data_IF_479274320791
#
_entry.id   IF_479274320791
#
_cell.length_a   1.000
_cell.length_b   1.000
_cell.length_c   1.000
_cell.angle_alpha   90.00
_cell.angle_beta   90.00
_cell.angle_gamma   90.00
#
_symmetry.space_group_name_H-M   'P 1'
#
loop_
_entity.id
_entity.type
_entity.pdbx_description
1 polymer ?
#
# COMPACT_ATOMS: atom_id res chain seq x y z
N UNK A 1 34.09 -23.08 -64.75
CA UNK A 1 34.19 -24.45 -63.24
C UNK A 1 33.88 -23.31 -61.80
N UNK A 2 34.35 -22.36 -62.05
CA UNK A 2 34.51 -21.55 -60.72
C UNK A 2 33.17 -20.35 -60.64
N UNK A 3 32.52 -20.22 -61.71
CA UNK A 3 30.72 -19.72 -61.55
C UNK A 3 29.65 -20.23 -61.01
N UNK A 4 30.09 -21.55 -61.50
CA UNK A 4 28.70 -22.54 -60.19
C UNK A 4 29.21 -22.33 -58.81
N UNK A 5 30.16 -23.08 -58.52
CA UNK A 5 30.79 -22.81 -56.69
C UNK A 5 30.00 -21.63 -56.63
N UNK A 6 30.75 -20.34 -56.44
CA UNK A 6 30.04 -18.82 -56.04
C UNK A 6 28.74 -18.82 -55.92
N UNK A 7 27.83 -19.34 -56.93
CA UNK A 7 26.12 -19.41 -56.97
C UNK A 7 25.52 -20.06 -55.80
N UNK A 8 26.52 -21.15 -55.16
CA UNK A 8 25.69 -22.58 -54.76
C UNK A 8 26.08 -21.69 -53.20
N UNK A 9 27.10 -21.36 -52.88
CA UNK A 9 28.06 -20.72 -51.78
C UNK A 9 27.06 -19.80 -51.42
N UNK A 10 26.73 -18.87 -52.32
CA UNK A 10 25.88 -17.34 -52.21
C UNK A 10 24.43 -17.88 -51.51
N UNK A 11 24.00 -19.06 -51.96
CA UNK A 11 22.80 -19.81 -51.70
C UNK A 11 22.62 -20.27 -50.42
N UNK A 12 23.43 -20.84 -49.71
CA UNK A 12 23.59 -21.38 -48.82
C UNK A 12 23.98 -20.42 -47.75
N UNK A 13 24.69 -19.29 -47.71
CA UNK A 13 24.86 -18.32 -47.60
C UNK A 13 23.67 -17.35 -47.04
N UNK A 14 22.93 -17.15 -47.58
CA UNK A 14 21.38 -16.49 -47.74
C UNK A 14 21.09 -17.48 -47.17
N UNK A 15 20.41 -18.84 -46.96
CA UNK A 15 19.82 -19.19 -46.16
C UNK A 15 19.95 -19.00 -44.72
N UNK A 16 21.07 -19.17 -44.06
CA UNK A 16 21.89 -19.06 -42.62
C UNK A 16 21.42 -17.63 -42.12
N UNK A 17 21.63 -16.46 -43.59
CA UNK A 17 21.25 -15.67 -42.84
C UNK A 17 19.86 -15.49 -42.69
N UNK A 18 18.79 -16.10 -43.61
CA UNK A 18 17.45 -16.24 -43.10
C UNK A 18 16.88 -16.84 -41.74
N UNK A 19 17.22 -17.97 -41.57
CA UNK A 19 16.98 -19.01 -40.57
C UNK A 19 17.48 -17.89 -39.43
N UNK A 20 18.84 -16.77 -39.15
CA UNK A 20 19.46 -16.49 -38.28
C UNK A 20 18.22 -15.30 -37.92
N UNK A 21 17.78 -14.07 -39.24
CA UNK A 21 16.78 -13.82 -38.84
C UNK A 21 15.43 -14.10 -38.69
N UNK A 22 15.25 -14.47 -38.99
CA UNK A 22 13.70 -15.68 -38.60
C UNK A 22 14.16 -16.15 -36.92
N UNK A 23 15.27 -16.20 -36.28
CA UNK A 23 15.39 -16.91 -34.95
C UNK A 23 15.53 -15.40 -34.03
N UNK A 24 15.94 -14.25 -34.65
CA UNK A 24 15.70 -12.92 -34.10
C UNK A 24 15.07 -12.05 -33.98
N UNK A 25 13.92 -11.99 -34.66
CA UNK A 25 12.43 -12.01 -35.23
C UNK A 25 11.60 -12.55 -34.03
N UNK A 26 11.80 -14.12 -33.93
CA UNK A 26 10.71 -14.85 -32.73
C UNK A 26 11.61 -14.73 -31.65
N UNK A 27 12.69 -14.17 -31.64
CA UNK A 27 13.49 -13.37 -30.01
C UNK A 27 12.78 -12.18 -29.32
N UNK A 28 12.61 -11.02 -30.32
CA UNK A 28 12.05 -9.95 -30.36
C UNK A 28 10.62 -10.16 -30.27
N UNK A 29 10.07 -11.15 -30.64
CA UNK A 29 8.09 -11.29 -30.87
C UNK A 29 7.96 -11.92 -28.97
N UNK A 30 8.93 -13.04 -28.24
CA UNK A 30 8.56 -13.21 -27.09
C UNK A 30 9.02 -12.00 -26.35
N UNK A 31 10.19 -11.69 -26.04
CA UNK A 31 10.77 -10.62 -25.39
C UNK A 31 9.51 -9.31 -25.19
N UNK A 32 9.24 -9.01 -26.14
CA UNK A 32 7.58 -7.98 -26.68
C UNK A 32 6.79 -8.43 -25.81
N UNK A 33 6.54 -9.55 -25.01
CA UNK A 33 5.42 -10.11 -24.72
C UNK A 33 5.77 -10.24 -22.82
N UNK A 34 7.25 -10.52 -23.64
CA UNK A 34 7.16 -11.50 -21.99
C UNK A 34 7.50 -10.16 -20.98
N UNK A 35 7.95 -9.40 -21.21
CA UNK A 35 8.84 -8.23 -20.94
C UNK A 35 7.81 -7.03 -19.95
N UNK A 36 6.68 -6.99 -20.05
CA UNK A 36 5.29 -6.42 -19.79
C UNK A 36 4.67 -6.81 -18.90
N UNK A 37 4.59 -8.50 -19.03
CA UNK A 37 4.43 -9.28 -17.93
C UNK A 37 5.06 -9.39 -17.07
N UNK A 38 6.49 -9.70 -16.69
CA UNK A 38 7.22 -9.65 -15.87
C UNK A 38 7.39 -8.57 -15.07
N UNK A 39 7.49 -7.25 -15.75
CA UNK A 39 7.23 -6.15 -14.95
C UNK A 39 6.24 -6.09 -14.33
N UNK A 40 5.03 -6.35 -14.57
CA UNK A 40 3.47 -6.56 -13.99
C UNK A 40 3.71 -7.07 -12.93
N UNK A 41 4.14 -8.11 -13.19
CA UNK A 41 3.71 -9.25 -12.03
C UNK A 41 5.19 -8.76 -10.79
N UNK A 42 6.11 -8.13 -11.00
CA UNK A 42 6.76 -7.68 -10.21
C UNK A 42 6.57 -6.35 -9.36
N UNK A 43 5.82 -5.45 -10.07
CA UNK A 43 5.07 -4.18 -9.42
C UNK A 43 4.01 -4.84 -8.71
N UNK A 44 3.42 -5.47 -9.32
CA UNK A 44 2.20 -6.47 -8.31
C UNK A 44 2.65 -6.71 -7.19
N UNK A 45 3.18 -7.39 -7.10
CA UNK A 45 4.38 -7.95 -5.67
C UNK A 45 4.69 -6.95 -5.11
N UNK A 46 5.05 -6.03 -5.66
CA UNK A 46 5.79 -4.53 -4.66
C UNK A 46 4.63 -3.75 -4.02
N UNK A 47 3.94 -3.71 -5.09
CA UNK A 47 2.73 -2.75 -4.75
C UNK A 47 2.03 -3.18 -3.44
N UNK A 48 1.69 -4.43 -3.59
CA UNK A 48 0.97 -5.40 -2.39
C UNK A 48 1.56 -4.89 -1.14
N UNK A 49 3.18 -5.29 -0.87
CA UNK A 49 3.65 -5.06 -0.04
C UNK A 49 3.31 -3.71 1.06
N UNK A 50 3.98 -2.30 -0.21
CA UNK A 50 3.61 -1.49 0.04
C UNK A 50 2.49 -0.89 0.53
N UNK A 51 1.10 -1.53 -0.43
CA UNK A 51 -0.21 -1.25 0.46
C UNK A 51 -0.54 -1.84 1.39
N UNK A 52 0.13 -2.68 2.03
CA UNK A 52 -0.22 -3.54 3.73
C UNK A 52 0.35 -2.42 4.29
N UNK A 53 1.62 -2.00 4.13
CA UNK A 53 2.23 -0.98 5.11
C UNK A 53 1.93 0.42 4.95
N UNK A 54 1.29 1.15 3.65
CA UNK A 54 0.51 2.08 3.88
C UNK A 54 -1.29 2.35 4.73
N UNK A 55 -1.58 0.80 4.42
CA UNK A 55 -2.70 0.39 5.52
C UNK A 55 -2.50 0.86 7.09
N UNK A 56 -1.15 0.13 7.37
CA UNK A 56 -1.03 0.08 8.84
C UNK A 56 -0.54 1.71 9.24
N UNK A 57 0.00 2.49 8.30
CA UNK A 57 0.14 3.47 8.84
C UNK A 57 -1.03 4.27 8.84
N UNK A 58 -2.27 4.25 8.10
CA UNK A 58 -3.48 5.20 8.25
C UNK A 58 -4.36 4.39 9.64
N UNK A 59 -3.97 3.22 9.59
CA UNK A 59 -4.49 2.84 11.32
C UNK A 59 -3.90 3.43 12.53
N UNK A 60 -2.50 3.36 12.33
CA UNK A 60 -1.98 4.17 13.29
C UNK A 60 -2.00 5.65 13.08
N UNK A 61 -2.70 7.02 12.10
CA UNK A 61 -3.06 7.75 11.96
C UNK A 61 -4.04 8.44 12.78
N UNK A 62 -5.07 6.85 12.51
CA UNK A 62 -6.69 7.30 12.84
C UNK A 62 -6.47 6.91 14.30
N UNK A 63 -6.09 6.12 14.58
CA UNK A 63 -6.40 6.32 16.09
C UNK A 63 -5.26 7.55 16.77
N UNK A 64 -3.87 8.32 16.35
CA UNK A 64 -3.29 9.21 16.49
C UNK A 64 -4.26 10.50 16.84
N UNK A 65 -5.24 10.42 15.48
CA UNK A 65 -6.20 11.37 15.09
C UNK A 65 -6.96 11.49 16.96
N UNK A 66 -7.49 9.87 16.91
CA UNK A 66 -8.68 10.20 18.13
C UNK A 66 -8.19 10.03 19.32
N UNK A 67 -6.94 10.37 19.53
CA UNK A 67 -6.84 10.92 20.80
C UNK A 67 -6.23 12.59 21.21
N UNK A 68 -5.53 12.93 20.06
CA UNK A 68 -5.03 14.14 19.70
C UNK A 68 -5.76 15.01 19.00
N UNK A 69 -6.57 14.97 18.45
CA UNK A 69 -7.47 15.65 17.76
C UNK A 69 -6.54 16.47 16.15
N UNK A 70 -5.44 15.84 16.25
CA UNK A 70 -4.62 15.93 14.88
C UNK A 70 -4.30 15.10 14.58
N UNK A 71 -3.74 14.80 12.88
CA UNK A 71 -2.81 13.78 12.45
C UNK A 71 -1.25 13.81 12.87
N UNK A 72 -0.93 13.40 13.02
CA UNK A 72 1.15 13.15 12.88
C UNK A 72 1.31 13.68 12.08
N UNK A 73 2.26 14.79 11.98
CA UNK A 73 2.82 15.75 10.87
C UNK A 73 4.05 14.68 10.34
N UNK A 74 5.07 13.93 11.03
CA UNK A 74 6.12 13.25 10.71
C UNK A 74 6.04 11.34 11.47
N UNK A 75 7.12 10.88 10.89
CA UNK A 75 7.01 9.78 11.39
C UNK A 75 7.50 9.24 13.10
N UNK A 76 8.49 10.30 13.17
CA UNK A 76 8.73 10.40 14.64
C UNK A 76 8.04 10.73 15.71
N UNK A 77 6.97 11.27 15.44
CA UNK A 77 5.60 11.68 16.50
C UNK A 77 4.72 10.87 16.48
N UNK A 78 4.60 9.57 15.02
CA UNK A 78 3.80 8.41 15.03
C UNK A 78 4.37 7.33 15.75
N UNK A 79 5.85 7.62 15.55
CA UNK A 79 6.86 6.05 16.12
C UNK A 79 6.66 6.40 17.87
N UNK A 80 6.84 7.27 18.36
CA UNK A 80 7.00 7.98 19.73
C UNK A 80 5.59 7.37 19.85
N UNK A 81 3.95 7.87 19.81
CA UNK A 81 3.18 7.54 20.19
C UNK A 81 2.14 6.08 20.08
N UNK A 82 2.99 5.40 19.28
CA UNK A 82 2.92 3.97 19.13
C UNK A 82 3.55 3.34 20.25
N UNK A 83 4.70 3.56 20.76
CA UNK A 83 5.64 3.08 21.72
C UNK A 83 5.28 3.29 22.87
N UNK A 84 4.99 5.19 23.05
CA UNK A 84 4.95 5.33 24.83
C UNK A 84 3.43 4.97 25.13
N UNK A 85 2.25 5.31 24.13
CA UNK A 85 0.81 5.51 24.49
C UNK A 85 0.06 4.18 24.22
N UNK A 86 -0.65 4.44 25.95
CA UNK A 86 -1.62 3.28 26.12
C UNK A 86 -2.99 3.88 25.91
N UNK A 87 -3.61 2.88 24.50
CA UNK A 87 -4.81 2.35 24.35
C UNK A 87 -5.75 1.98 25.41
N UNK A 88 -6.97 2.05 26.34
CA UNK A 88 -7.66 1.76 26.87
C UNK A 88 -8.32 0.60 25.69
N UNK A 89 -7.84 -0.49 26.50
CA UNK A 89 -8.55 -1.77 25.84
C UNK A 89 -9.53 -3.03 26.53
N UNK A 90 -10.91 -2.51 26.01
CA UNK A 90 -12.55 -3.35 26.66
C UNK A 90 -12.13 -4.59 27.09
N UNK A 91 -11.91 -5.17 28.31
CA UNK A 91 -12.10 -7.02 28.20
C UNK A 91 -13.58 -7.13 28.33
N UNK A 92 -14.40 -7.59 28.08
CA UNK A 92 -15.71 -8.25 28.61
C UNK A 92 -15.60 -9.92 28.93
N UNK A 93 -15.86 -9.87 29.72
CA UNK A 93 -15.88 -11.37 30.25
C UNK A 93 -17.27 -11.74 30.47
N UNK A 94 -17.72 -13.07 30.17
CA UNK A 94 -18.74 -13.02 30.20
C UNK A 94 -19.89 -12.74 29.03
N UNK A 95 -20.77 -13.63 28.24
CA UNK A 95 -21.67 -13.90 27.93
C UNK A 95 -22.95 -14.31 27.82
N UNK A 96 -24.16 -13.60 27.26
CA UNK A 96 -25.50 -13.70 27.61
C UNK A 96 -25.81 -15.14 27.35
N UNK A 97 -26.62 -15.96 28.11
CA UNK A 97 -27.18 -17.50 27.38
C UNK A 97 -28.23 -16.98 26.73
N UNK A 98 -28.87 -18.00 25.71
CA UNK A 98 -30.03 -17.91 25.32
C UNK A 98 -31.19 -17.60 25.88
N UNK A 99 -31.19 -18.41 26.68
CA UNK A 99 -32.11 -18.13 27.99
C UNK A 99 -32.38 -16.75 28.49
N UNK A 100 -31.25 -15.92 28.65
CA UNK A 100 -31.57 -14.65 28.95
C UNK A 100 -31.86 -13.89 27.76
N UNK A 101 -31.20 -13.92 26.90
CA UNK A 101 -31.79 -13.34 25.45
C UNK A 101 -32.85 -13.38 25.41
N UNK A 102 -33.64 -15.04 25.38
CA UNK A 102 -35.14 -14.56 25.25
C UNK A 102 -36.04 -13.73 26.32
N UNK A 103 -35.39 -14.05 27.49
CA UNK A 103 -35.98 -13.12 28.70
C UNK A 103 -36.37 -11.48 28.48
N UNK A 104 -35.10 -11.31 27.23
CA UNK A 104 -35.49 -9.86 26.73
C UNK A 104 -34.08 -8.85 28.06
N UNK A 105 -33.21 -10.02 28.25
CA UNK A 105 -32.53 -9.05 29.00
C UNK A 105 -31.06 -8.33 28.22
N UNK A 106 -31.03 -7.26 28.57
CA UNK A 106 -30.18 -6.12 27.45
C UNK A 106 -28.26 -6.20 28.20
N UNK A 107 -27.70 -5.93 27.45
CA UNK A 107 -26.02 -6.19 27.88
C UNK A 107 -26.04 -5.70 29.00
N UNK A 108 -26.49 -4.01 29.38
CA UNK A 108 -26.63 -3.30 30.29
C UNK A 108 -27.00 -3.89 31.48
N UNK A 109 -28.14 -4.92 31.28
CA UNK A 109 -28.97 -4.94 32.86
C UNK A 109 -27.83 -6.48 33.17
N UNK A 110 -27.55 -6.91 32.45
CA UNK A 110 -26.44 -7.88 32.69
C UNK A 110 -25.39 -7.45 33.23
N UNK A 111 -24.85 -6.42 32.82
CA UNK A 111 -23.25 -5.67 33.63
C UNK A 111 -23.90 -5.54 34.90
N UNK A 112 -24.72 -4.57 35.30
CA UNK A 112 -25.43 -4.67 36.85
C UNK A 112 -25.47 -5.62 37.52
N UNK A 113 -26.32 -6.64 36.59
CA UNK A 113 -26.13 -8.43 37.63
C UNK A 113 -24.70 -8.79 37.59
N UNK A 114 -23.63 -8.21 37.22
CA UNK A 114 -22.40 -9.27 37.39
C UNK A 114 -22.52 -10.22 36.35
N UNK A 115 -23.55 -10.38 35.42
CA UNK A 115 -23.29 -11.42 34.76
C UNK A 115 -22.36 -11.42 33.58
N UNK A 116 -22.00 -10.36 33.24
CA UNK A 116 -21.00 -9.77 32.39
C UNK A 116 -20.26 -8.90 32.84
N UNK A 117 -18.73 -8.74 33.20
CA UNK A 117 -17.63 -8.10 33.44
C UNK A 117 -16.60 -7.01 32.36
N UNK A 118 -17.04 -6.02 31.95
CA UNK A 118 -16.58 -4.97 31.62
C UNK A 118 -15.07 -4.45 32.14
N UNK A 119 -13.87 -4.98 31.85
CA UNK A 119 -12.85 -4.51 32.60
C UNK A 119 -11.98 -3.61 31.46
N UNK A 120 -11.45 -2.34 31.72
CA UNK A 120 -10.50 -1.40 30.45
C UNK A 120 -9.17 -2.19 31.01
N UNK A 121 -8.14 -2.44 30.37
CA UNK A 121 -7.09 -3.06 30.30
C UNK A 121 -6.35 -1.51 29.70
N UNK A 122 -5.26 -0.95 30.11
CA UNK A 122 -4.39 0.12 29.37
C UNK A 122 -2.89 -0.58 28.55
N UNK A 123 -3.17 -1.02 26.94
CA UNK A 123 -1.82 -2.00 26.18
C UNK A 123 -1.57 -0.66 25.77
N UNK A 124 -0.55 -0.64 25.34
CA UNK A 124 0.36 -0.01 24.46
C UNK A 124 0.01 0.14 22.80
N UNK A 125 -0.22 1.11 22.83
CA UNK A 125 -0.76 1.47 20.89
C UNK A 125 -0.66 0.36 19.85
N UNK A 126 0.87 0.17 19.74
CA UNK A 126 1.51 -0.66 18.99
C UNK A 126 0.50 -2.16 19.12
N UNK A 127 0.64 -2.29 20.38
CA UNK A 127 0.11 -3.91 20.99
C UNK A 127 -1.02 -4.09 20.45
N UNK A 128 -1.97 -2.88 20.93
CA UNK A 128 -3.55 -2.77 20.29
C UNK A 128 -3.62 -2.95 18.60
N UNK A 129 -2.81 -2.28 17.67
CA UNK A 129 -3.33 -1.75 16.76
C UNK A 129 -2.58 -2.84 16.09
N UNK A 130 -1.41 -3.56 16.19
CA UNK A 130 -0.46 -4.71 15.27
C UNK A 130 -0.40 -5.73 16.00
N UNK A 131 -0.42 -5.70 17.07
CA UNK A 131 -0.03 -7.53 18.04
C UNK A 131 1.49 -6.94 18.58
N UNK A 132 1.74 -7.94 19.20
CA UNK A 132 3.12 -8.35 20.20
C UNK A 132 4.11 -8.29 18.98
N UNK A 133 5.33 -7.49 19.36
CA UNK A 133 6.28 -8.02 18.66
C UNK A 133 6.31 -7.23 16.76
N UNK A 134 5.32 -6.10 17.00
CA UNK A 134 5.42 -5.15 15.69
C UNK A 134 6.30 -4.27 15.45
N UNK A 135 7.34 -4.28 14.93
CA UNK A 135 8.82 -3.49 14.32
C UNK A 135 8.35 -1.79 13.86
N UNK A 136 7.89 -0.71 14.75
CA UNK A 136 7.63 0.91 14.70
C UNK A 136 8.41 1.09 13.73
N UNK A 137 9.83 0.76 14.10
CA UNK A 137 10.54 1.50 13.45
C UNK A 137 10.43 1.40 11.70
N UNK A 138 10.18 0.19 11.82
CA UNK A 138 10.49 0.41 10.20
C UNK A 138 8.92 0.31 9.33
N UNK A 139 8.37 1.43 10.11
CA UNK A 139 6.85 1.66 9.59
C UNK A 139 7.08 2.80 8.54
N UNK A 140 8.38 3.37 8.89
CA UNK A 140 8.61 4.45 7.59
C UNK A 140 9.50 4.42 6.48
N UNK A 141 9.50 2.71 6.20
CA UNK A 141 10.03 2.41 5.43
C UNK A 141 9.80 1.53 4.46
N UNK A 142 9.93 1.99 3.08
CA UNK A 142 9.30 1.07 1.62
C UNK A 142 9.59 -0.09 2.08
N UNK A 143 9.10 -1.44 1.96
CA UNK A 143 8.86 -2.75 1.57
C UNK A 143 10.07 -2.62 0.35
N UNK A 144 10.70 -3.92 0.44
CA UNK A 144 11.63 -3.55 -0.86
C UNK A 144 12.52 -2.79 -1.56
N UNK A 145 12.46 -1.58 -1.28
CA UNK A 145 13.10 -0.05 -1.99
C UNK A 145 13.65 0.45 -0.90
N UNK A 146 15.17 0.97 -1.09
CA UNK A 146 15.75 1.71 0.08
C UNK A 146 15.12 3.38 0.52
N UNK A 147 14.14 3.10 0.50
CA UNK A 147 13.37 4.46 0.51
C UNK A 147 12.99 4.76 1.61
N UNK A 148 12.44 6.06 2.32
CA UNK A 148 11.03 6.22 3.24
C UNK A 148 10.09 6.68 2.58
N UNK A 149 8.99 6.00 3.30
CA UNK A 149 7.26 7.43 2.90
C UNK A 149 7.66 8.73 2.97
N UNK A 150 7.10 9.46 2.27
CA UNK A 150 6.99 10.84 2.71
C UNK A 150 5.27 11.10 3.33
N UNK A 151 5.13 11.83 4.15
CA UNK A 151 4.13 12.37 4.92
C UNK A 151 4.29 13.36 5.04
N UNK A 152 2.55 14.25 4.83
CA UNK A 152 2.28 15.40 4.67
C UNK A 152 0.94 15.41 5.30
N UNK A 153 1.01 16.77 6.14
CA UNK A 153 -0.86 16.86 7.05
C UNK A 153 -1.09 18.38 6.40
N UNK A 154 -2.28 18.02 6.39
CA UNK A 154 -2.99 20.04 6.05
C UNK A 154 -3.84 20.14 6.74
N UNK A 155 -5.07 21.22 6.67
CA UNK A 155 -6.06 21.51 7.04
C UNK A 155 -7.05 21.91 5.58
N UNK A 156 -8.11 21.20 5.84
CA UNK A 156 -8.91 21.63 4.24
C UNK A 156 -10.16 22.08 5.03
N UNK A 157 -11.10 22.87 4.17
CA UNK A 157 -12.36 23.51 4.44
C UNK A 157 -13.12 22.92 3.55
N UNK A 158 -14.35 21.65 4.03
CA UNK A 158 -15.18 21.43 3.31
C UNK A 158 -16.08 22.56 2.47
N UNK A 159 -16.85 22.07 1.44
CA UNK A 159 -17.83 23.10 1.01
C UNK A 159 -19.21 23.31 1.66
N UNK A 160 -19.19 22.62 2.84
CA UNK A 160 -20.21 23.21 4.14
C UNK A 160 -19.49 23.71 5.38
N UNK A 161 -18.71 24.29 5.19
CA UNK A 161 -17.64 25.25 5.81
C UNK A 161 -17.48 24.69 7.09
N UNK A 162 -17.06 23.33 6.84
CA UNK A 162 -16.36 22.42 8.02
C UNK A 162 -14.81 22.60 7.53
N UNK A 163 -13.92 23.23 8.83
CA UNK A 163 -12.26 22.35 8.88
C UNK A 163 -12.23 20.76 8.98
N UNK A 164 -11.39 20.37 8.52
CA UNK A 164 -10.94 18.95 8.34
C UNK A 164 -9.67 18.57 8.33
N UNK A 165 -9.12 18.54 9.38
CA UNK A 165 -7.34 17.97 9.61
C UNK A 165 -7.37 16.61 8.73
N UNK A 166 -6.17 16.86 7.23
CA UNK A 166 -6.07 15.69 6.74
C UNK A 166 -5.11 15.16 6.88
N UNK A 167 -4.60 14.18 6.52
CA UNK A 167 -2.97 13.68 6.31
C UNK A 167 -2.89 12.99 4.93
N UNK A 168 -1.74 13.33 4.14
CA UNK A 168 -1.18 11.78 2.89
C UNK A 168 -0.17 11.56 3.30
N UNK A 169 0.51 10.36 3.01
CA UNK A 169 1.41 9.09 3.48
C UNK A 169 1.26 8.43 2.11
N UNK A 170 2.71 8.61 1.26
CA UNK A 170 2.80 7.61 -0.04
C UNK A 170 4.13 7.82 -0.56
N UNK A 171 4.28 7.03 -1.55
CA UNK A 171 5.84 6.81 -2.52
C UNK A 171 5.60 6.99 -3.62
N UNK A 172 6.45 8.01 -4.42
CA UNK A 172 6.32 7.61 -6.00
C UNK A 172 7.03 6.51 -6.69
N UNK A 173 6.39 6.47 -7.94
CA UNK A 173 6.66 5.00 -8.84
C UNK A 173 8.13 5.14 -9.18
N UNK A 174 9.14 5.81 -9.10
CA UNK A 174 10.33 5.95 -9.13
C UNK A 174 11.23 5.62 -7.90
N UNK A 175 10.70 5.89 -7.02
CA UNK A 175 11.52 5.31 -6.00
C UNK A 175 10.98 3.68 -5.39
N UNK A 176 10.35 3.06 -6.13
CA UNK A 176 10.09 1.60 -5.76
C UNK A 176 10.15 0.95 -6.73
N UNK A 177 10.07 1.68 -8.20
CA UNK A 177 10.10 0.79 -9.45
C UNK A 177 11.07 1.12 -10.47
N UNK A 178 12.13 2.11 -10.13
CA UNK A 178 13.28 2.89 -11.03
C UNK A 178 14.38 1.36 -11.19
N UNK A 179 14.59 0.56 -10.81
CA UNK A 179 15.49 -0.54 -11.31
C UNK A 179 14.72 -1.42 -12.34
N UNK A 180 13.49 -1.22 -12.78
CA UNK A 180 12.81 -2.11 -13.43
C UNK A 180 12.95 -1.19 -15.13
N UNK A 181 12.28 -1.98 -15.49
CA UNK A 181 11.86 -1.24 -17.08
C UNK A 181 11.57 0.40 -16.71
N UNK A 182 12.44 1.00 -17.35
CA UNK A 182 12.22 2.47 -17.21
C UNK A 182 11.04 2.72 -18.33
N UNK A 183 10.84 2.78 -19.97
CA UNK A 183 9.59 2.77 -20.35
C UNK A 183 8.35 2.21 -19.41
N UNK A 184 8.02 1.41 -19.09
CA UNK A 184 7.41 0.89 -18.21
C UNK A 184 6.68 1.90 -17.01
N UNK A 185 7.75 2.35 -16.53
CA UNK A 185 7.63 3.03 -15.39
C UNK A 185 6.84 4.46 -15.89
N UNK A 186 7.76 5.16 -16.91
CA UNK A 186 7.38 6.09 -17.57
C UNK A 186 5.83 6.10 -18.11
N UNK A 187 5.14 5.18 -18.62
CA UNK A 187 3.75 4.80 -19.31
C UNK A 187 3.05 5.27 -18.19
N UNK A 188 3.64 4.15 -16.92
CA UNK A 188 2.65 4.50 -15.44
C UNK A 188 2.31 5.53 -14.88
N UNK A 189 3.63 6.98 -15.35
CA UNK A 189 3.61 8.43 -14.80
C UNK A 189 3.28 8.99 -15.64
N UNK A 190 2.74 8.74 -17.01
CA UNK A 190 2.36 9.35 -18.19
C UNK A 190 0.88 9.56 -18.21
N UNK A 191 0.38 8.04 -17.66
CA UNK A 191 -0.93 7.49 -17.39
C UNK A 191 -1.46 8.33 -16.25
N UNK A 192 -0.97 8.41 -15.05
CA UNK A 192 -1.15 9.07 -13.81
C UNK A 192 -1.55 10.24 -14.25
N UNK A 193 -0.19 11.18 -14.78
CA UNK A 193 -0.30 12.48 -14.75
C UNK A 193 -1.51 13.04 -15.88
N UNK A 194 -2.09 12.11 -16.82
CA UNK A 194 -3.05 12.41 -17.87
C UNK A 194 -4.60 12.53 -16.87
N UNK A 195 -4.39 11.44 -16.27
CA UNK A 195 -5.51 11.24 -15.64
C UNK A 195 -5.55 12.49 -14.32
N UNK A 196 -4.59 13.61 -13.54
CA UNK A 196 -4.28 14.26 -13.11
C UNK A 196 -4.48 13.32 -11.47
N UNK A 197 -4.03 11.79 -11.33
CA UNK A 197 -3.70 11.53 -10.03
C UNK A 197 -2.25 11.30 -9.89
N UNK A 198 -1.90 10.78 -8.79
CA UNK A 198 -0.83 10.98 -8.01
C UNK A 198 -0.12 9.31 -8.47
N UNK A 199 1.50 10.19 -9.23
CA UNK A 199 2.15 8.99 -9.77
C UNK A 199 2.90 8.33 -8.43
N UNK A 200 1.75 7.26 -7.82
CA UNK A 200 2.32 6.61 -6.92
C UNK A 200 1.73 5.74 -6.58
N UNK A 201 1.61 5.16 -4.86
CA UNK A 201 0.87 5.03 -3.79
C UNK A 201 0.96 5.82 -3.22
N UNK A 202 -0.56 6.13 -2.63
CA UNK A 202 -0.80 6.98 -1.56
C UNK A 202 -1.76 6.77 -0.47
N UNK A 203 -1.86 7.10 0.51
CA UNK A 203 -3.14 6.95 1.40
C UNK A 203 -3.48 8.39 2.19
N UNK A 204 -4.85 8.77 2.16
CA UNK A 204 -4.94 10.19 2.56
C UNK A 204 -4.60 11.37 0.82
N UNK A 205 -5.18 12.27 1.19
CA UNK A 205 -4.55 13.57 0.68
C UNK A 205 -4.61 14.73 1.15
N UNK A 206 -3.56 15.72 1.24
CA UNK A 206 -3.51 17.06 1.13
C UNK A 206 -4.54 17.75 0.53
N UNK A 207 -5.11 17.52 -0.83
CA UNK A 207 -5.43 18.37 -1.82
C UNK A 207 -7.05 18.14 -1.99
N UNK A 208 -7.63 17.06 -1.36
CA UNK A 208 -9.08 16.42 -1.43
C UNK A 208 -9.68 15.95 0.35
N UNK A 209 -10.79 15.72 0.73
CA UNK A 209 -10.95 14.82 1.33
C UNK A 209 -11.65 14.30 1.02
N UNK A 210 -10.86 12.61 1.08
CA UNK A 210 -11.32 10.98 0.49
C UNK A 210 -11.26 10.16 2.18
N UNK A 211 -11.82 10.63 3.39
CA UNK A 211 -11.88 9.50 4.17
C UNK A 211 -10.36 8.87 4.48
N UNK A 212 -9.57 9.40 4.36
CA UNK A 212 -7.90 8.83 4.08
C UNK A 212 -8.00 7.26 3.65
N UNK A 213 -8.81 7.71 2.57
CA UNK A 213 -9.01 6.39 1.26
C UNK A 213 -7.00 6.10 0.73
N UNK A 214 -7.11 4.86 0.19
CA UNK A 214 -5.68 4.50 -0.82
C UNK A 214 -6.21 5.18 -2.33
N UNK A 215 -5.32 5.44 -2.95
CA UNK A 215 -5.16 5.89 -4.37
C UNK A 215 -5.40 4.53 -5.25
N UNK A 216 -5.60 3.15 -4.78
CA UNK A 216 -6.36 2.07 -4.85
C UNK A 216 -6.99 1.67 -4.85
N UNK A 217 -8.56 1.81 -3.60
CA UNK A 217 -9.18 1.69 -3.39
C UNK A 217 -10.59 2.23 -4.07
N UNK A 218 -10.46 3.08 -5.26
CA UNK A 218 -11.27 3.62 -6.02
C UNK A 218 -11.99 2.96 -7.42
#
# INVERSE_FOLDING_TARGET
>A
SSDVCSSDLMKVTLKILLAVAVVLLAYMCYRSIMGPIEFKDERDRRENLIKARLIDIRKAQIEYKNIHKVHAANFDELSKFLKDEKLPFLIKEGVLTDEQLEKGMTEKEAVKKGLIRRDTVWVTAVDTLFGKGYNVDDLRNVPGANVQFTMDTATLTSGSGYTVKVFQCGVLYDDYLGDLNKQEVYNLKDKASKMGKYAGLRVGSVEEINNNAGNWED
#
